data_IF_737818426288
#
_entry.id   IF_737818426288
#
_cell.length_a   1.000
_cell.length_b   1.000
_cell.length_c   1.000
_cell.angle_alpha   90.00
_cell.angle_beta   90.00
_cell.angle_gamma   90.00
#
_symmetry.space_group_name_H-M   'P 1'
#
loop_
_entity.id
_entity.type
_entity.pdbx_description
1 polymer ?
#
# COMPACT_ATOMS: atom_id res chain seq x y z
N UNK A 1 -29.30 14.01 1.74
CA UNK A 1 -28.85 12.80 1.73
C UNK A 1 -27.95 12.34 2.55
N UNK A 2 -27.84 11.93 4.09
CA UNK A 2 -26.49 11.43 4.80
C UNK A 2 -25.36 11.55 3.69
N UNK A 3 -24.15 12.17 4.40
CA UNK A 3 -23.02 11.96 3.83
C UNK A 3 -22.48 10.92 4.28
N UNK A 4 -22.44 9.54 3.62
CA UNK A 4 -21.23 8.61 3.88
C UNK A 4 -20.35 8.40 4.79
N UNK A 5 -19.75 9.07 5.59
CA UNK A 5 -18.41 9.01 6.35
C UNK A 5 -17.76 7.28 6.03
N UNK A 6 -16.70 7.41 5.92
CA UNK A 6 -15.79 6.45 5.29
C UNK A 6 -14.84 6.46 6.77
N UNK A 7 -14.71 4.95 7.12
CA UNK A 7 -13.74 4.82 8.51
C UNK A 7 -12.42 4.05 8.13
N UNK A 8 -11.27 3.85 8.78
CA UNK A 8 -10.19 3.27 8.81
C UNK A 8 -11.20 1.84 9.47
N UNK A 9 -10.77 0.25 9.38
CA UNK A 9 -10.86 -0.46 9.60
C UNK A 9 -9.40 -0.59 10.61
N UNK A 10 -8.35 0.29 10.87
CA UNK A 10 -7.59 0.22 11.62
C UNK A 10 -8.00 0.54 12.74
N UNK A 11 -7.60 -0.05 13.81
CA UNK A 11 -8.49 0.50 15.22
C UNK A 11 -7.13 0.01 16.56
N UNK A 12 -6.58 1.69 16.26
CA UNK A 12 -5.55 1.71 17.29
C UNK A 12 -6.16 2.37 19.19
N UNK A 13 -5.27 1.33 19.96
CA UNK A 13 -5.85 1.45 20.99
C UNK A 13 -5.09 3.56 21.89
N UNK A 14 -4.26 3.64 21.01
CA UNK A 14 -3.84 5.56 21.36
C UNK A 14 -5.33 6.24 20.41
N UNK A 15 -5.31 7.33 21.62
CA UNK A 15 -6.03 8.12 21.44
C UNK A 15 -6.30 8.88 20.36
N UNK A 16 -6.62 9.61 18.89
CA UNK A 16 -6.21 10.54 17.83
C UNK A 16 -6.58 11.65 18.64
N UNK A 17 -5.11 12.70 18.54
CA UNK A 17 -5.10 13.91 18.97
C UNK A 17 -4.91 14.75 17.66
N UNK A 18 -5.18 14.67 16.08
CA UNK A 18 -5.40 15.23 14.88
C UNK A 18 -5.83 14.69 14.27
N UNK A 19 -7.23 14.97 13.27
CA UNK A 19 -8.34 13.95 12.27
C UNK A 19 -7.55 15.04 10.98
N UNK A 20 -8.08 15.00 10.11
CA UNK A 20 -8.81 15.62 8.62
C UNK A 20 -9.21 14.11 8.08
N UNK A 21 -10.53 15.62 7.36
CA UNK A 21 -11.47 15.00 6.66
C UNK A 21 -11.26 15.02 5.02
N UNK A 22 -10.58 13.51 4.56
CA UNK A 22 -10.36 13.77 3.17
C UNK A 22 -11.00 12.21 2.02
N UNK A 23 -11.66 13.13 1.51
CA UNK A 23 -12.66 11.97 0.55
C UNK A 23 -13.80 11.27 1.13
N UNK A 24 -14.54 11.91 2.42
CA UNK A 24 -15.11 11.02 3.35
C UNK A 24 -14.47 10.36 4.25
N UNK A 25 -13.23 10.40 4.08
CA UNK A 25 -12.65 9.49 5.11
C UNK A 25 -12.02 10.31 6.34
N UNK A 26 -12.51 9.67 7.56
CA UNK A 26 -11.67 10.56 8.38
C UNK A 26 -10.50 10.01 9.20
N UNK A 27 -9.20 10.89 8.50
CA UNK A 27 -7.75 10.36 8.31
C UNK A 27 -7.12 10.89 9.50
N UNK A 28 -6.92 9.90 10.81
CA UNK A 28 -5.83 10.39 11.82
C UNK A 28 -4.25 10.49 11.73
N UNK A 29 -4.13 11.74 11.70
CA UNK A 29 -2.88 12.59 11.39
C UNK A 29 -1.93 12.75 12.35
N UNK A 30 -2.28 12.48 13.84
CA UNK A 30 -1.27 12.29 15.10
C UNK A 30 -2.12 11.43 15.93
N UNK A 31 -1.47 10.58 16.49
CA UNK A 31 -1.80 10.06 17.96
C UNK A 31 -1.30 10.37 19.33
N UNK A 32 -1.69 10.58 20.40
CA UNK A 32 -1.33 10.72 21.50
C UNK A 32 -0.50 9.84 21.78
N UNK A 33 0.71 10.37 22.63
CA UNK A 33 2.39 9.99 22.81
C UNK A 33 2.78 9.15 21.45
N UNK A 34 2.61 9.43 20.37
CA UNK A 34 3.83 9.27 19.17
C UNK A 34 4.96 9.54 19.67
N UNK A 35 6.12 8.18 19.47
CA UNK A 35 7.26 8.69 20.15
C UNK A 35 8.40 9.10 18.73
N UNK A 36 9.51 8.46 18.62
CA UNK A 36 10.42 8.54 17.44
C UNK A 36 10.21 6.66 16.56
N UNK A 37 9.37 6.00 16.57
CA UNK A 37 8.73 5.04 15.97
C UNK A 37 9.57 3.64 16.50
N UNK A 38 9.52 2.76 15.93
CA UNK A 38 8.89 2.79 14.13
C UNK A 38 7.26 2.92 14.24
N UNK A 39 6.76 3.73 12.67
CA UNK A 39 5.43 3.79 13.07
C UNK A 39 5.22 2.87 11.83
N UNK A 40 3.62 2.72 12.40
CA UNK A 40 2.60 2.04 11.71
C UNK A 40 1.44 3.48 11.18
N UNK A 41 1.85 3.14 9.93
CA UNK A 41 0.71 4.42 9.32
C UNK A 41 -0.34 3.66 8.76
N UNK A 42 -1.41 4.24 8.52
CA UNK A 42 -2.27 4.00 8.29
C UNK A 42 -3.00 4.67 6.78
N UNK A 43 -2.70 4.03 5.81
CA UNK A 43 -3.08 4.53 4.23
C UNK A 43 -4.53 3.85 3.66
N UNK A 44 -5.18 3.48 4.43
CA UNK A 44 -6.57 2.92 3.63
C UNK A 44 -7.61 3.86 3.47
N UNK A 45 -7.16 4.61 3.78
CA UNK A 45 -8.15 5.95 2.79
C UNK A 45 -7.19 5.71 1.43
N UNK A 46 -6.32 5.97 0.79
CA UNK A 46 -5.41 5.98 -0.33
C UNK A 46 -6.34 5.07 -1.67
N UNK A 47 -6.56 5.75 -2.74
CA UNK A 47 -7.14 4.73 -3.55
C UNK A 47 -6.29 3.59 -3.91
N UNK A 48 -6.76 3.17 -4.57
CA UNK A 48 -6.73 1.36 -4.71
C UNK A 48 -7.15 0.88 -5.62
N UNK A 49 -6.74 0.17 -6.57
CA UNK A 49 -7.40 -0.22 -7.87
C UNK A 49 -6.56 -1.72 -8.23
N UNK A 50 -7.61 -2.67 -8.46
CA UNK A 50 -6.96 -3.81 -9.57
C UNK A 50 -7.04 -3.56 -10.78
N UNK A 51 -5.55 -3.83 -11.64
CA UNK A 51 -6.07 -4.47 -13.07
C UNK A 51 -6.00 -5.34 -13.23
N UNK A 52 -7.02 -5.78 -14.28
CA UNK A 52 -6.96 -7.14 -14.81
C UNK A 52 -6.88 -7.35 -16.35
N UNK A 53 -5.60 -7.80 -17.30
CA UNK A 53 -5.77 -7.73 -18.40
C UNK A 53 -4.71 -8.61 -19.23
N UNK A 54 -5.21 -9.00 -20.19
CA UNK A 54 -4.67 -10.22 -21.03
C UNK A 54 -3.43 -9.58 -21.49
N UNK A 55 -3.18 -8.54 -21.49
CA UNK A 55 -2.42 -7.42 -22.57
C UNK A 55 -1.61 -6.66 -21.92
N UNK A 56 -1.27 -6.50 -20.43
CA UNK A 56 -0.59 -5.46 -19.31
C UNK A 56 0.52 -4.79 -20.02
N UNK A 57 1.04 -5.47 -20.82
CA UNK A 57 2.35 -4.68 -21.59
C UNK A 57 1.96 -3.63 -22.39
N UNK A 58 0.64 -3.16 -22.62
CA UNK A 58 -0.10 -2.26 -23.80
C UNK A 58 -0.28 -1.10 -22.46
N UNK A 59 -0.54 -1.50 -21.15
CA UNK A 59 -1.72 -0.61 -20.73
C UNK A 59 -0.69 0.25 -19.60
N UNK A 60 -0.43 1.30 -19.58
CA UNK A 60 -0.26 2.41 -18.81
C UNK A 60 -0.44 3.36 -17.85
N UNK A 61 -1.21 2.68 -16.96
CA UNK A 61 -1.79 3.29 -16.21
C UNK A 61 -1.43 4.19 -15.11
N UNK A 62 -2.05 5.76 -15.19
CA UNK A 62 -1.52 6.97 -14.52
C UNK A 62 0.12 7.60 -15.22
N UNK A 63 0.43 6.92 -16.57
CA UNK A 63 1.44 6.92 -17.22
C UNK A 63 2.48 6.42 -16.48
N UNK A 64 2.54 5.49 -15.87
CA UNK A 64 3.70 4.78 -15.41
C UNK A 64 3.76 3.28 -16.34
N UNK A 65 4.84 2.93 -16.61
CA UNK A 65 5.25 1.21 -17.27
C UNK A 65 5.01 0.22 -16.25
N UNK A 66 4.01 -1.00 -16.43
CA UNK A 66 4.12 -1.74 -15.60
C UNK A 66 4.98 -2.53 -15.15
N UNK A 67 5.27 -3.54 -14.40
CA UNK A 67 6.64 -4.39 -13.74
C UNK A 67 6.19 -5.55 -15.17
N UNK A 68 7.23 -6.29 -15.65
CA UNK A 68 6.69 -7.47 -16.53
C UNK A 68 6.85 -8.99 -15.78
N UNK A 69 7.55 -8.99 -14.54
CA UNK A 69 7.40 -10.30 -13.67
C UNK A 69 6.72 -10.15 -12.58
N UNK A 70 6.18 -11.47 -12.80
CA UNK A 70 4.85 -11.48 -11.07
C UNK A 70 6.23 -11.50 -10.53
N UNK A 71 5.64 -10.80 -9.03
CA UNK A 71 6.54 -10.43 -8.17
C UNK A 71 7.31 -9.18 -7.69
N UNK A 72 7.52 -8.51 -9.61
CA UNK A 72 8.17 -7.24 -9.44
C UNK A 72 6.82 -6.06 -9.19
N UNK A 73 8.25 -5.30 -8.79
CA UNK A 73 7.32 -3.89 -8.73
C UNK A 73 7.80 -2.60 -8.78
N UNK A 74 7.27 -1.47 -9.21
CA UNK A 74 7.71 0.03 -9.55
C UNK A 74 7.27 1.00 -8.99
N UNK A 75 7.62 1.87 -8.30
CA UNK A 75 7.45 3.06 -7.69
C UNK A 75 7.62 4.19 -8.66
N UNK A 76 6.38 4.83 -9.42
CA UNK A 76 6.76 5.91 -10.27
C UNK A 76 5.60 7.03 -9.81
N UNK A 77 6.22 8.07 -9.79
CA UNK A 77 4.81 9.40 -10.01
C UNK A 77 4.43 8.90 -8.15
N UNK A 78 4.78 8.82 -7.37
CA UNK A 78 3.70 8.17 -6.63
C UNK A 78 2.74 7.32 -6.73
N UNK A 79 2.50 6.58 -7.41
CA UNK A 79 1.95 5.28 -8.08
C UNK A 79 2.77 4.20 -8.00
N UNK A 80 2.83 3.39 -6.67
CA UNK A 80 3.13 2.30 -6.66
C UNK A 80 2.15 0.77 -7.39
N UNK A 81 2.85 -0.02 -8.44
CA UNK A 81 2.55 -0.90 -9.05
C UNK A 81 3.18 -2.20 -8.48
N UNK A 82 2.17 -2.93 -8.11
CA UNK A 82 2.75 -4.49 -8.03
C UNK A 82 2.03 -5.91 -8.94
N UNK A 83 3.33 -5.93 -9.35
CA UNK A 83 3.14 -7.19 -10.56
C UNK A 83 2.14 -8.78 -9.89
N UNK A 84 0.87 -9.10 -9.95
CA UNK A 84 0.53 -10.20 -9.45
C UNK A 84 0.81 -10.78 -9.63
N UNK A 85 0.43 -11.61 -10.93
CA UNK A 85 0.27 -12.08 -11.65
C UNK A 85 0.70 -12.32 -13.40
N UNK A 86 0.59 -13.18 -14.51
CA UNK A 86 0.56 -12.68 -15.74
C UNK A 86 -0.65 -11.41 -15.85
N UNK A 87 -1.68 -11.42 -15.67
CA UNK A 87 -2.66 -11.16 -16.22
C UNK A 87 -3.33 -10.22 -14.94
N UNK A 88 -2.59 -9.31 -13.68
CA UNK A 88 -3.38 -9.00 -12.83
C UNK A 88 -1.78 -7.68 -12.36
N UNK A 89 -2.09 -6.63 -11.88
CA UNK A 89 -1.56 -5.98 -11.16
C UNK A 89 -2.64 -4.70 -10.38
N UNK A 90 -1.92 -4.68 -8.89
CA UNK A 90 -1.93 -3.96 -7.71
C UNK A 90 -1.32 -2.75 -8.05
N UNK A 91 -2.36 -1.61 -7.48
CA UNK A 91 -1.68 -0.06 -8.13
C UNK A 91 -2.54 0.49 -6.76
N UNK A 92 -1.30 1.03 -6.48
CA UNK A 92 -1.74 1.80 -5.12
C UNK A 92 -1.62 3.69 -5.15
N UNK A 93 -2.29 4.42 -5.10
CA UNK A 93 -1.42 5.95 -5.51
C UNK A 93 -1.25 6.63 -4.16
N UNK A 94 0.06 6.46 -4.06
CA UNK A 94 0.59 6.82 -2.65
C UNK A 94 0.76 8.51 -2.42
N UNK A 95 0.24 9.48 -3.71
CA UNK A 95 0.84 10.68 -4.27
C UNK A 95 -0.01 11.74 -3.59
N UNK A 96 -0.72 11.09 -2.39
CA UNK A 96 -1.43 12.61 -1.65
C UNK A 96 -2.62 13.10 -2.59
N UNK A 97 -2.76 13.30 -3.58
CA UNK A 97 -4.11 13.55 -4.51
C UNK A 97 -5.43 12.73 -3.93
N UNK A 98 -6.36 12.83 -3.47
CA UNK A 98 -7.26 12.04 -2.79
C UNK A 98 -8.34 11.79 -4.08
N UNK A 99 -8.14 12.18 -5.44
CA UNK A 99 -8.85 12.12 -6.48
C UNK A 99 -8.43 11.25 -7.81
N UNK A 100 -7.67 10.30 -7.98
CA UNK A 100 -7.01 9.85 -8.92
C UNK A 100 -8.43 8.73 -9.16
N UNK A 101 -9.46 9.49 -9.87
CA UNK A 101 -9.83 9.06 -10.60
C UNK A 101 -9.82 7.28 -11.06
N UNK A 102 -10.56 6.63 -11.32
CA UNK A 102 -10.77 5.26 -11.65
C UNK A 102 -10.30 5.72 -13.20
N UNK A 103 -9.43 5.14 -13.63
CA UNK A 103 -9.27 4.94 -15.03
C UNK A 103 -10.47 4.66 -16.14
N UNK A 104 -10.95 5.20 -17.26
CA UNK A 104 -12.04 5.38 -17.37
C UNK A 104 -11.65 3.91 -18.87
N UNK A 105 -10.78 3.35 -18.13
CA UNK A 105 -10.27 1.88 -19.22
C UNK A 105 -11.00 0.76 -18.41
N UNK A 106 -11.38 -0.31 -19.39
CA UNK A 106 -11.85 -1.73 -19.02
C UNK A 106 -10.59 -2.78 -18.69
N UNK A 107 -11.02 -3.36 -17.36
CA UNK A 107 -10.37 -4.54 -16.71
C UNK A 107 -9.64 -3.43 -15.05
N UNK A 108 -10.23 -2.05 -15.25
CA UNK A 108 -9.84 -1.39 -13.90
C UNK A 108 -11.28 -1.63 -12.91
N UNK A 109 -10.90 -2.02 -11.64
CA UNK A 109 -12.10 -1.95 -10.18
C UNK A 109 -11.22 -1.29 -8.96
N UNK A 110 -12.04 -0.46 -8.52
CA UNK A 110 -11.80 0.34 -7.53
C UNK A 110 -12.04 -0.91 -6.38
N UNK A 111 -10.43 -1.29 -5.55
CA UNK A 111 -10.59 -1.88 -4.35
C UNK A 111 -10.49 -1.36 -2.88
N UNK A 112 -10.10 0.29 -3.39
CA UNK A 112 -9.72 1.14 -1.93
C UNK A 112 -10.49 0.56 -0.55
N UNK A 113 -11.76 0.15 -0.84
CA UNK A 113 -12.50 -0.19 0.81
C UNK A 113 -12.49 -1.80 0.78
N UNK A 114 -12.01 -2.46 0.03
CA UNK A 114 -12.08 -3.95 0.07
C UNK A 114 -11.26 -4.74 1.30
N UNK A 115 -10.04 -3.86 1.61
CA UNK A 115 -8.57 -4.20 1.76
C UNK A 115 -8.27 -3.18 3.05
N UNK A 116 -7.32 -3.62 3.70
CA UNK A 116 -6.41 -2.90 4.29
C UNK A 116 -4.98 -2.37 3.96
N UNK A 117 -4.56 -1.24 4.41
CA UNK A 117 -3.58 -0.75 3.37
C UNK A 117 -2.67 0.08 5.13
N UNK A 118 -1.66 -0.55 4.76
CA UNK A 118 -0.60 0.42 6.38
C UNK A 118 0.77 -0.29 5.63
N UNK A 119 1.49 1.15 5.82
CA UNK A 119 3.13 1.18 5.89
C UNK A 119 3.64 0.84 7.35
N UNK A 120 4.85 0.14 7.47
CA UNK A 120 5.58 0.44 8.28
C UNK A 120 6.97 1.35 8.32
N UNK A 121 7.08 2.35 9.07
CA UNK A 121 8.25 3.17 8.76
C UNK A 121 8.86 3.19 9.76
N UNK A 122 10.66 3.44 9.88
CA UNK A 122 10.99 3.68 10.53
C UNK A 122 12.24 2.85 11.17
N UNK A 123 13.14 3.18 11.90
CA UNK A 123 13.98 2.12 12.87
C UNK A 123 13.80 0.68 12.87
N UNK A 124 14.28 -0.31 12.70
CA UNK A 124 14.25 -1.71 13.28
C UNK A 124 13.24 -2.12 12.60
N UNK A 125 11.89 -1.75 11.50
CA UNK A 125 10.81 -1.98 11.57
C UNK A 125 10.97 -3.68 11.03
N UNK A 126 12.27 -4.21 10.14
CA UNK A 126 12.62 -5.69 9.33
C UNK A 126 12.29 -6.07 10.33
N UNK A 127 13.14 -5.79 11.70
CA UNK A 127 13.51 -7.00 12.55
C UNK A 127 11.76 -7.57 13.81
N UNK A 128 10.88 -6.07 13.61
CA UNK A 128 9.61 -6.44 13.65
C UNK A 128 8.95 -7.44 13.03
N UNK A 129 8.73 -7.52 11.69
CA UNK A 129 8.47 -8.02 10.40
C UNK A 129 9.07 -9.42 10.63
N UNK A 130 10.20 -9.85 10.68
CA UNK A 130 10.70 -10.94 10.97
C UNK A 130 10.07 -11.72 12.33
N UNK A 131 9.85 -11.19 12.77
CA UNK A 131 8.60 -11.97 14.24
C UNK A 131 7.19 -12.50 13.61
N UNK A 132 6.93 -11.52 12.75
CA UNK A 132 5.91 -11.81 12.25
C UNK A 132 5.08 -12.49 10.86
N UNK A 133 6.71 -13.22 10.21
CA UNK A 133 6.31 -14.10 9.13
C UNK A 133 8.00 -14.38 8.82
N UNK A 134 8.15 -15.68 7.87
CA UNK A 134 9.64 -15.74 7.42
C UNK A 134 10.19 -15.34 6.38
N UNK A 135 9.29 -14.33 5.70
CA UNK A 135 9.62 -13.81 4.66
C UNK A 135 11.29 -13.01 4.72
N UNK A 136 12.19 -12.79 3.78
CA UNK A 136 13.04 -12.30 3.68
C UNK A 136 12.95 -10.79 3.36
N UNK A 137 12.70 -9.87 4.01
CA UNK A 137 12.43 -8.35 3.41
C UNK A 137 13.68 -8.00 3.04
N UNK A 138 15.19 -8.60 3.80
CA UNK A 138 16.32 -7.62 3.36
C UNK A 138 17.05 -8.77 2.69
N UNK A 139 16.78 -9.70 1.85
CA UNK A 139 17.24 -10.76 0.60
C UNK A 139 18.08 -9.46 -0.22
N UNK A 140 19.76 -10.16 0.02
CA UNK A 140 20.22 -9.26 -1.17
C UNK A 140 20.20 -9.24 -2.32
N UNK A 141 19.58 -10.34 -2.65
CA UNK A 141 19.40 -10.73 -3.81
C UNK A 141 18.09 -9.49 -4.60
N UNK A 142 17.52 -9.21 -3.72
CA UNK A 142 15.86 -9.01 -4.73
C UNK A 142 16.17 -6.70 -4.55
N UNK A 143 16.40 -6.35 -5.81
CA UNK A 143 16.45 -4.63 -5.46
C UNK A 143 14.94 -4.04 -5.28
N UNK A 144 15.04 -3.59 -3.94
CA UNK A 144 13.92 -2.84 -3.66
C UNK A 144 13.60 -2.09 -4.72
N UNK A 145 12.01 -1.22 -5.05
CA UNK A 145 11.01 -2.20 -4.51
C UNK A 145 10.63 -3.84 -5.42
N UNK A 146 10.32 -4.66 -4.15
CA UNK A 146 9.90 -6.03 -4.60
C UNK A 146 8.79 -6.23 -4.00
N UNK A 147 7.33 -7.12 -4.05
CA UNK A 147 6.27 -7.99 -3.71
C UNK A 147 7.26 -9.05 -3.44
N UNK A 148 6.65 -9.27 -1.97
CA UNK A 148 5.78 -10.60 -1.48
C UNK A 148 4.88 -11.17 -1.44
N UNK A 149 3.83 -11.86 -1.44
CA UNK A 149 2.76 -12.72 -1.59
C UNK A 149 2.25 -13.90 -0.52
N UNK A 150 2.03 -13.73 0.83
CA UNK A 150 1.83 -14.24 1.49
C UNK A 150 1.41 -14.21 3.19
N UNK A 151 1.52 -15.12 3.78
CA UNK A 151 1.00 -14.89 5.47
C UNK A 151 2.16 -13.62 6.03
N UNK A 152 1.76 -12.93 6.95
CA UNK A 152 2.19 -12.11 7.74
C UNK A 152 1.06 -12.10 9.01
N UNK A 153 1.67 -12.70 10.03
CA UNK A 153 0.99 -13.07 11.02
C UNK A 153 -0.26 -13.96 10.87
N UNK A 154 -0.33 -15.01 10.08
CA UNK A 154 -1.47 -15.56 9.48
C UNK A 154 -2.71 -14.79 8.58
N UNK A 155 -2.33 -13.76 8.10
CA UNK A 155 -3.20 -13.13 7.68
C UNK A 155 -2.25 -13.23 6.14
N UNK A 156 -2.77 -13.54 4.92
CA UNK A 156 -2.57 -13.11 3.33
C UNK A 156 -2.41 -11.71 3.32
N UNK A 157 -1.40 -11.63 2.90
CA UNK A 157 -1.07 -10.60 2.67
C UNK A 157 -0.37 -9.83 1.23
N UNK A 158 -0.49 -8.70 0.46
CA UNK A 158 0.77 -8.60 -0.18
C UNK A 158 1.15 -7.54 0.72
N UNK A 159 2.80 -7.99 0.68
CA UNK A 159 4.16 -7.14 1.20
C UNK A 159 5.36 -6.51 0.61
N UNK A 160 5.33 -5.13 0.33
CA UNK A 160 5.92 -4.56 0.03
C UNK A 160 7.08 -3.78 -0.01
N UNK A 161 8.40 -4.04 0.24
CA UNK A 161 9.84 -3.64 0.32
C UNK A 161 10.40 -2.46 -0.11
N UNK A 162 9.51 -1.49 -0.08
CA UNK A 162 9.96 -0.26 -1.09
C UNK A 162 11.27 0.51 -0.62
N UNK A 163 11.92 0.57 0.65
CA UNK A 163 13.52 0.86 0.70
C UNK A 163 13.84 -0.18 1.81
N UNK A 164 14.93 -0.73 1.48
CA UNK A 164 16.12 -1.30 2.50
C UNK A 164 16.97 -0.38 3.57
N UNK A 165 16.81 0.91 3.28
CA UNK A 165 18.00 1.55 3.66
C UNK A 165 17.66 2.01 5.26
N UNK A 166 16.29 1.67 5.54
CA UNK A 166 15.66 2.29 6.59
C UNK A 166 16.23 1.57 8.69
N UNK A 167 17.75 1.00 8.27
CA UNK A 167 18.52 0.64 9.20
C UNK A 167 19.89 1.29 9.75
N UNK A 168 19.87 2.81 8.95
CA UNK A 168 20.48 3.57 9.11
C UNK A 168 20.36 4.58 9.81
#
# INVERSE_FOLDING_TARGET
>A
MKEIQRVSPVVLKSTPVKTEKRDNWEVVMEYHGEGDGPFLVDLSHRPRFDLQDSNLAAIKPFGIVLPEKPGDCVLEKGVLANRMNRTQVSLYNLNGQDNAGIPDEPGFTDVTESTLCVALIGKNVFSICEKLTALDFMDKQRKAPFLFQGPFSHVPCQLVTLNKAGDK
#
